data_IF_377673543156
#
_entry.id   IF_377673543156
#
_cell.length_a   1.000
_cell.length_b   1.000
_cell.length_c   1.000
_cell.angle_alpha   90.00
_cell.angle_beta   90.00
_cell.angle_gamma   90.00
#
_symmetry.space_group_name_H-M   'P 1'
#
loop_
_entity.id
_entity.type
_entity.pdbx_description
1 polymer ?
#
# COMPACT_ATOMS: atom_id res chain seq x y z
N UNK A 1 -7.28 -14.85 5.05
CA UNK A 1 -6.43 -13.81 4.51
C UNK A 1 -6.21 -13.13 6.38
N UNK A 2 -7.17 -12.85 7.14
CA UNK A 2 -7.01 -12.33 8.52
C UNK A 2 -5.76 -12.81 9.42
N UNK A 3 -5.38 -14.36 9.30
CA UNK A 3 -4.51 -14.91 10.05
C UNK A 3 -2.91 -14.43 9.52
N UNK A 4 -2.61 -13.97 8.13
CA UNK A 4 -1.85 -13.42 7.53
C UNK A 4 -1.02 -11.91 8.33
N UNK A 5 -2.31 -10.88 8.11
CA UNK A 5 -2.08 -9.73 8.69
C UNK A 5 -1.57 -9.59 10.03
N UNK A 6 -2.36 -10.57 11.06
CA UNK A 6 -2.05 -11.12 12.60
C UNK A 6 -0.59 -10.93 12.55
N UNK A 7 -0.08 -11.70 11.94
CA UNK A 7 1.40 -12.60 11.89
C UNK A 7 2.77 -11.75 11.35
N UNK A 8 2.11 -10.63 10.74
CA UNK A 8 2.99 -9.30 10.35
C UNK A 8 3.38 -8.42 11.65
N UNK A 9 2.43 -8.04 12.17
CA UNK A 9 2.36 -7.08 13.59
C UNK A 9 3.37 -7.76 14.46
N UNK A 10 2.94 -9.16 14.68
CA UNK A 10 3.81 -9.92 15.51
C UNK A 10 5.03 -10.17 15.62
N UNK A 11 5.41 -10.21 14.40
CA UNK A 11 6.88 -10.12 13.77
C UNK A 11 7.70 -9.39 14.80
N UNK A 12 7.34 -8.29 14.00
CA UNK A 12 8.60 -7.18 14.43
C UNK A 12 8.48 -6.89 15.94
N UNK A 13 7.42 -6.97 16.57
CA UNK A 13 7.43 -7.65 18.10
C UNK A 13 8.13 -8.32 18.77
N UNK A 14 7.85 -9.48 17.90
CA UNK A 14 8.74 -10.78 18.64
C UNK A 14 10.23 -10.15 17.91
N UNK A 15 10.76 -9.66 17.43
CA UNK A 15 12.43 -9.95 16.56
C UNK A 15 12.51 -8.78 17.94
N UNK A 16 12.13 -7.37 18.16
CA UNK A 16 12.38 -6.96 18.55
C UNK A 16 12.74 -7.05 20.33
N UNK A 17 11.92 -8.14 20.82
CA UNK A 17 11.52 -8.39 22.07
C UNK A 17 13.21 -9.67 21.67
N UNK A 18 13.30 -10.25 21.18
CA UNK A 18 14.66 -11.22 21.09
C UNK A 18 15.65 -10.82 20.71
N UNK A 19 15.82 -9.30 20.55
CA UNK A 19 17.43 -8.89 20.28
C UNK A 19 17.37 -8.00 21.61
N UNK A 20 16.46 -7.33 22.27
CA UNK A 20 16.63 -6.49 23.38
C UNK A 20 16.01 -7.53 24.60
N UNK A 21 15.03 -8.45 24.83
CA UNK A 21 14.67 -8.78 25.99
C UNK A 21 13.38 -8.03 26.44
N UNK A 22 13.57 -6.63 25.60
CA UNK A 22 12.18 -5.72 26.16
C UNK A 22 10.85 -6.18 25.47
N UNK A 23 9.61 -6.11 26.14
CA UNK A 23 8.09 -6.15 25.60
C UNK A 23 7.83 -4.76 25.48
N UNK A 24 7.96 -4.25 24.53
CA UNK A 24 7.12 -2.92 24.40
C UNK A 24 6.05 -2.95 23.20
N UNK A 25 5.84 -1.97 22.89
CA UNK A 25 4.46 -1.63 22.29
C UNK A 25 4.64 -0.16 21.34
N UNK A 26 4.54 0.24 20.44
CA UNK A 26 3.91 1.63 19.40
C UNK A 26 2.38 1.99 19.40
N UNK A 27 2.46 3.08 19.27
CA UNK A 27 0.49 3.45 18.86
C UNK A 27 0.52 3.12 17.70
N UNK A 28 1.46 2.85 16.80
CA UNK A 28 1.18 2.45 15.67
C UNK A 28 0.94 0.83 15.71
N UNK A 29 1.79 0.12 16.31
CA UNK A 29 1.32 -1.31 16.42
C UNK A 29 0.29 -1.29 16.98
N UNK A 30 -0.10 -0.38 18.48
CA UNK A 30 -1.74 -1.14 18.57
C UNK A 30 -2.70 -0.52 17.90
N UNK A 31 -2.33 0.62 16.67
CA UNK A 31 -3.55 1.25 15.99
C UNK A 31 -3.89 -0.46 14.95
N UNK A 32 -2.97 -0.71 14.38
CA UNK A 32 -2.97 -1.72 13.70
C UNK A 32 -3.65 -3.25 14.19
N UNK A 33 -3.89 -3.51 15.79
CA UNK A 33 -4.13 -4.14 16.30
C UNK A 33 -5.80 -3.68 17.05
N UNK A 34 -6.05 -2.49 16.23
CA UNK A 34 -7.36 -1.94 16.85
C UNK A 34 -7.69 -0.89 17.88
N UNK A 35 -6.39 -1.26 19.06
CA UNK A 35 -6.50 -0.89 20.16
C UNK A 35 -6.23 0.67 20.93
N UNK A 36 -5.95 0.87 19.84
CA UNK A 36 -5.75 2.67 19.78
C UNK A 36 -6.99 3.35 19.56
N UNK A 37 -7.47 4.50 20.48
CA UNK A 37 -8.85 5.22 19.99
C UNK A 37 -8.01 6.90 20.02
N UNK A 38 -7.61 6.80 18.54
CA UNK A 38 -7.93 8.09 18.09
C UNK A 38 -8.43 9.94 18.00
N UNK A 39 -9.48 9.18 18.97
CA UNK A 39 -10.43 10.77 19.63
C UNK A 39 -10.07 11.08 21.18
N UNK A 40 -9.98 10.25 21.63
CA UNK A 40 -9.09 10.43 23.10
C UNK A 40 -7.71 9.95 23.65
N UNK A 41 -6.51 9.99 22.25
CA UNK A 41 -5.45 9.36 21.88
C UNK A 41 -4.87 8.72 23.30
N UNK A 42 -5.96 7.05 23.52
CA UNK A 42 -5.46 6.50 24.83
C UNK A 42 -5.70 5.29 24.18
N UNK A 43 -5.63 4.04 24.72
CA UNK A 43 -6.23 2.80 24.47
C UNK A 43 -7.59 2.94 24.38
N UNK A 44 -8.10 1.81 23.82
CA UNK A 44 -9.90 1.87 23.47
C UNK A 44 -10.10 1.06 24.54
N UNK A 45 -10.98 1.70 25.73
CA UNK A 45 -11.40 0.99 26.66
C UNK A 45 -13.05 0.21 26.35
N UNK A 46 -13.20 0.61 25.61
CA UNK A 46 -14.53 -0.06 24.81
C UNK A 46 -14.09 -0.92 24.19
N UNK A 47 -13.44 -1.48 23.56
CA UNK A 47 -12.86 -2.39 22.57
C UNK A 47 -12.14 -3.74 23.54
N UNK A 48 -11.63 -3.10 24.30
CA UNK A 48 -10.98 -4.23 25.75
C UNK A 48 -11.62 -4.36 26.56
N UNK A 49 -12.95 -3.85 27.02
CA UNK A 49 -14.36 -4.31 27.64
C UNK A 49 -14.79 -5.24 27.01
N UNK A 50 -14.88 -4.77 25.99
CA UNK A 50 -15.92 -5.97 24.82
C UNK A 50 -15.58 -7.21 24.41
N UNK A 51 -13.95 -7.52 24.27
CA UNK A 51 -13.20 -8.48 24.36
C UNK A 51 -12.73 -9.21 25.78
N UNK A 52 -13.11 -8.61 27.00
CA UNK A 52 -12.63 -8.85 28.30
C UNK A 52 -11.43 -8.80 28.52
N UNK A 53 -10.24 -8.08 27.98
CA UNK A 53 -8.91 -7.64 28.01
C UNK A 53 -8.77 -6.72 28.91
N UNK A 54 -7.32 -7.29 30.03
CA UNK A 54 -7.64 -6.32 31.06
C UNK A 54 -5.72 -5.42 30.56
N UNK A 55 -5.87 -4.44 30.76
CA UNK A 55 -4.99 -3.43 30.50
C UNK A 55 -3.66 -3.96 30.62
N UNK A 56 -3.12 -4.93 31.55
CA UNK A 56 -2.02 -5.16 32.27
C UNK A 56 -1.48 -6.27 30.90
N UNK A 57 -2.54 -6.86 30.05
CA UNK A 57 -1.88 -6.94 29.14
C UNK A 57 -1.28 -6.00 27.54
N UNK A 58 -1.22 -5.23 27.90
CA UNK A 58 -0.83 -4.12 26.84
C UNK A 58 0.63 -3.58 27.50
N UNK A 59 1.76 -3.94 26.86
CA UNK A 59 2.80 -3.62 26.96
C UNK A 59 3.23 -2.18 26.89
N UNK A 60 4.38 -1.48 27.58
CA UNK A 60 4.65 -0.13 27.45
C UNK A 60 4.64 0.59 26.12
N UNK A 61 4.38 1.38 25.39
CA UNK A 61 4.18 2.30 24.66
C UNK A 61 4.97 3.31 24.55
N UNK A 62 5.90 2.81 23.61
CA UNK A 62 7.40 3.76 23.17
C UNK A 62 7.21 4.58 21.96
N UNK A 63 7.93 6.18 21.74
CA UNK A 63 7.60 6.58 20.48
C UNK A 63 8.03 5.63 19.29
N UNK A 64 7.50 5.63 17.82
CA UNK A 64 7.80 4.89 16.71
C UNK A 64 9.21 5.33 16.40
N UNK A 65 9.52 6.50 16.14
CA UNK A 65 10.96 6.87 16.50
C UNK A 65 11.48 6.96 17.64
N UNK A 66 12.17 6.00 18.20
CA UNK A 66 12.89 6.12 19.18
C UNK A 66 13.10 4.83 20.05
N UNK A 67 14.04 4.73 21.22
CA UNK A 67 14.42 3.65 21.73
C UNK A 67 13.50 2.43 22.36
N UNK A 68 13.36 1.24 21.47
CA UNK A 68 12.60 0.16 21.92
C UNK A 68 13.40 -0.93 22.97
N UNK A 69 14.60 -1.17 22.75
CA UNK A 69 15.47 -1.89 24.12
C UNK A 69 16.99 -1.54 23.09
N UNK A 70 17.82 -2.34 24.02
CA UNK A 70 19.05 -2.40 23.35
C UNK A 70 19.75 -3.99 23.27
N UNK A 71 20.16 -4.34 22.27
CA UNK A 71 21.11 -5.39 21.91
C UNK A 71 21.42 -6.26 23.04
N UNK A 72 20.93 -7.26 23.44
CA UNK A 72 21.40 -8.01 24.77
C UNK A 72 23.40 -8.75 24.24
N UNK A 73 24.04 -9.09 25.60
CA UNK A 73 25.55 -9.72 25.32
C UNK A 73 25.22 -10.85 24.95
N UNK A 74 23.99 -11.38 24.89
CA UNK A 74 23.61 -13.31 24.42
C UNK A 74 23.41 -12.90 22.55
N UNK A 75 22.71 -12.30 22.99
CA UNK A 75 22.40 -12.35 20.81
C UNK A 75 23.59 -11.05 20.33
N UNK A 76 24.22 -10.93 20.69
CA UNK A 76 25.24 -9.85 20.58
C UNK A 76 25.86 -10.80 20.26
N UNK A 77 26.53 -11.54 20.85
CA UNK A 77 27.57 -13.13 20.56
C UNK A 77 26.98 -13.67 19.23
N UNK A 78 25.76 -14.46 19.69
CA UNK A 78 25.29 -15.52 18.81
C UNK A 78 25.24 -14.56 17.14
N UNK A 79 24.37 -13.26 16.89
CA UNK A 79 24.99 -12.66 15.65
C UNK A 79 25.81 -11.51 14.98
N UNK A 80 27.13 -11.88 16.06
CA UNK A 80 28.15 -10.69 15.25
C UNK A 80 27.49 -9.91 16.15
N UNK A 81 26.55 -8.37 16.35
CA UNK A 81 26.52 -7.76 16.78
C UNK A 81 27.15 -6.91 17.64
N UNK A 82 27.35 -5.16 17.92
CA UNK A 82 28.07 -4.73 19.37
C UNK A 82 26.97 -5.31 20.14
N UNK A 83 26.79 -5.60 22.13
CA UNK A 83 26.31 -5.33 22.63
C UNK A 83 25.84 -4.01 22.98
N UNK A 84 24.59 -3.62 23.67
CA UNK A 84 24.48 -2.13 23.58
C UNK A 84 24.01 -1.70 22.63
N UNK A 85 24.26 -2.38 21.13
CA UNK A 85 23.07 -1.67 20.35
C UNK A 85 22.01 -1.05 20.24
N UNK A 86 21.92 -0.15 20.06
CA UNK A 86 19.98 0.63 20.24
C UNK A 86 19.08 0.10 19.13
N UNK A 87 18.12 -0.72 19.45
CA UNK A 87 16.70 -0.59 18.54
C UNK A 87 15.96 0.65 18.59
N UNK A 88 16.10 1.41 17.90
CA UNK A 88 14.99 2.89 17.70
C UNK A 88 14.32 2.89 17.08
N UNK A 89 13.62 2.20 16.02
CA UNK A 89 12.84 2.17 15.54
C UNK A 89 11.32 0.76 14.97
N UNK A 90 10.43 1.01 15.66
CA UNK A 90 9.53 -0.18 15.19
C UNK A 90 8.30 0.36 14.60
N UNK A 91 7.67 -0.62 13.25
CA UNK A 91 6.62 0.41 12.78
C UNK A 91 5.93 -1.22 11.85
N UNK A 92 4.85 -1.31 11.61
CA UNK A 92 3.99 -2.15 10.70
C UNK A 92 4.65 -2.61 9.42
N UNK A 93 4.57 -2.94 8.34
CA UNK A 93 5.10 -2.84 7.00
C UNK A 93 5.03 -2.10 6.14
N UNK A 94 3.17 -2.02 6.01
CA UNK A 94 3.08 -0.96 4.79
C UNK A 94 3.12 0.95 5.97
N UNK A 95 3.20 1.11 6.76
CA UNK A 95 3.23 2.23 7.38
C UNK A 95 5.14 2.02 6.83
N UNK A 96 6.22 1.61 7.58
CA UNK A 96 7.27 1.36 6.57
C UNK A 96 7.78 1.48 5.35
N UNK A 97 6.97 0.84 4.57
CA UNK A 97 6.78 1.07 2.83
C UNK A 97 6.49 2.57 2.55
N UNK A 98 5.36 2.97 3.33
CA UNK A 98 5.50 4.52 2.94
C UNK A 98 6.39 5.48 3.34
N UNK A 99 6.59 4.97 4.75
CA UNK A 99 8.27 5.86 4.66
C UNK A 99 9.47 5.76 3.61
N UNK A 100 9.61 4.67 3.69
CA UNK A 100 10.65 4.39 2.42
C UNK A 100 10.64 5.05 0.74
N UNK A 101 9.60 6.09 0.67
CA UNK A 101 9.12 6.10 -0.09
C UNK A 101 9.08 7.87 0.57
N UNK A 102 9.22 8.09 1.23
CA UNK A 102 8.79 9.08 1.80
C UNK A 102 7.42 10.47 1.93
N UNK A 103 7.12 9.10 2.23
CA UNK A 103 5.45 9.42 1.90
C UNK A 103 5.27 9.59 3.52
N UNK A 104 4.75 10.92 4.44
CA UNK A 104 5.11 11.69 5.47
C UNK A 104 4.01 12.53 5.74
N UNK A 105 3.42 13.15 4.56
CA UNK A 105 2.61 14.32 4.85
C UNK A 105 0.92 13.77 4.59
N UNK A 106 0.00 14.82 4.57
CA UNK A 106 -1.26 14.42 4.21
C UNK A 106 -2.12 14.41 2.96
N UNK A 107 -2.08 14.00 1.85
CA UNK A 107 -2.55 14.01 0.40
C UNK A 107 -1.28 13.24 -0.06
N UNK A 108 -0.34 13.03 0.04
CA UNK A 108 0.59 12.12 -0.47
C UNK A 108 0.79 10.25 -0.54
N UNK A 109 0.37 9.69 -1.48
CA UNK A 109 0.03 8.15 -1.87
C UNK A 109 1.31 7.55 -1.91
N UNK A 110 1.58 5.98 -1.15
CA UNK A 110 2.36 5.56 -1.16
C UNK A 110 1.83 4.10 -1.79
N UNK A 111 2.10 3.79 -3.50
CA UNK A 111 1.32 2.74 -4.05
C UNK A 111 2.39 1.52 -4.24
N UNK A 112 1.87 -0.18 -4.34
CA UNK A 112 2.60 -1.01 -4.33
C UNK A 112 1.72 -1.77 -5.78
N UNK A 113 2.23 -2.28 -7.14
CA UNK A 113 1.83 -3.07 -7.89
C UNK A 113 2.46 -4.90 -7.85
N UNK A 114 2.57 -5.41 -6.36
CA UNK A 114 3.43 -6.84 -6.64
C UNK A 114 1.76 -7.72 -6.80
N UNK A 115 2.00 -8.74 -6.44
CA UNK A 115 1.19 -9.93 -6.14
C UNK A 115 -0.64 -9.38 -6.14
N UNK A 116 -0.57 -8.87 -5.11
CA UNK A 116 -1.49 -7.53 -4.47
C UNK A 116 -0.79 -6.10 -4.92
N UNK A 117 -2.12 -5.47 -4.91
CA UNK A 117 -1.65 -4.08 -4.86
C UNK A 117 -1.99 -3.59 -3.62
N UNK A 118 -1.38 -2.40 -3.28
CA UNK A 118 -1.46 -1.63 -2.18
C UNK A 118 -1.77 -0.22 -2.58
N UNK A 119 -2.54 0.57 -1.98
CA UNK A 119 -2.80 2.24 -1.97
C UNK A 119 -2.71 2.50 0.03
N UNK A 120 -1.40 3.30 -0.07
CA UNK A 120 -1.60 3.56 0.84
C UNK A 120 -1.50 5.16 1.41
N UNK A 121 -2.22 5.81 1.65
CA UNK A 121 -2.73 7.59 1.55
C UNK A 121 -2.24 7.89 3.74
N UNK A 122 -2.24 8.84 3.27
CA UNK A 122 -2.02 10.03 4.65
C UNK A 122 -2.81 10.72 4.84
N UNK A 123 -3.58 10.91 5.93
CA UNK A 123 -4.46 11.22 6.12
C UNK A 123 -3.98 12.19 7.28
N UNK A 124 -4.57 13.77 7.39
CA UNK A 124 -4.24 14.53 8.68
C UNK A 124 -5.38 15.34 9.41
N UNK A 125 -6.22 13.73 9.01
CA UNK A 125 -7.66 14.20 9.87
C UNK A 125 -7.49 12.95 10.72
N UNK A 126 -8.38 12.83 11.87
CA UNK A 126 -9.42 11.73 12.43
C UNK A 126 -10.67 11.16 11.80
N UNK A 127 -10.32 10.45 10.79
CA UNK A 127 -11.34 9.80 9.69
C UNK A 127 -11.30 8.68 9.77
N UNK A 128 -12.44 8.15 9.43
CA UNK A 128 -12.75 6.59 8.72
C UNK A 128 -13.50 6.29 7.87
N UNK A 129 -13.72 5.23 7.00
CA UNK A 129 -14.47 4.61 6.25
C UNK A 129 -15.52 4.18 6.84
N UNK A 130 -17.20 4.96 7.01
CA UNK A 130 -18.34 4.13 7.97
C UNK A 130 -18.30 2.64 6.73
N UNK A 131 -18.32 2.45 6.05
CA UNK A 131 -18.35 0.99 4.89
C UNK A 131 -17.31 -0.28 5.21
N UNK A 132 -15.93 0.46 6.30
CA UNK A 132 -14.92 -0.59 6.44
C UNK A 132 -14.51 -0.92 5.33
N UNK A 133 -14.09 -0.21 4.21
CA UNK A 133 -13.85 -0.15 3.00
C UNK A 133 -12.02 -0.51 2.86
N UNK A 134 -12.24 0.10 4.05
CA UNK A 134 -10.37 0.48 4.12
C UNK A 134 -9.93 0.42 5.56
N UNK A 135 -8.51 0.38 6.16
CA UNK A 135 -8.07 0.20 7.38
C UNK A 135 -7.82 1.60 7.31
N UNK A 136 -7.60 2.15 8.90
CA UNK A 136 -6.70 3.74 9.39
C UNK A 136 -6.04 3.07 10.44
N UNK A 137 -4.67 3.46 10.60
CA UNK A 137 -3.85 3.02 11.49
C UNK A 137 -3.05 4.44 11.86
N UNK A 138 -2.59 4.39 12.96
CA UNK A 138 -1.38 5.94 13.34
C UNK A 138 -0.41 5.45 12.10
N UNK A 139 0.19 6.54 10.94
CA UNK A 139 1.25 6.68 10.77
C UNK A 139 2.67 6.62 11.13
N UNK A 140 3.86 6.22 10.89
CA UNK A 140 4.96 6.52 11.73
C UNK A 140 5.53 7.52 12.48
N UNK A 141 4.96 8.84 11.51
CA UNK A 141 4.92 10.24 12.33
C UNK A 141 3.99 10.75 12.98
N UNK A 142 3.03 9.79 13.69
CA UNK A 142 1.84 10.61 14.13
C UNK A 142 2.09 10.78 15.27
N UNK A 143 1.72 11.90 16.09
CA UNK A 143 1.78 12.50 17.52
C UNK A 143 0.69 12.54 17.99
N UNK A 144 0.29 13.19 19.04
CA UNK A 144 -0.64 13.85 19.95
C UNK A 144 -0.96 15.25 19.19
N UNK A 145 -0.04 15.75 19.00
CA UNK A 145 0.12 17.17 18.77
C UNK A 145 -0.38 17.19 17.15
N UNK A 146 0.21 16.76 16.32
CA UNK A 146 0.10 16.26 14.62
C UNK A 146 -0.55 14.67 14.42
N UNK A 147 -1.53 14.86 13.58
CA UNK A 147 -2.45 14.04 13.38
C UNK A 147 -1.87 13.60 11.85
N UNK A 148 -1.52 11.97 12.07
CA UNK A 148 -1.24 11.27 10.79
C UNK A 148 -1.36 9.88 10.92
N UNK A 149 -2.22 9.59 10.02
CA UNK A 149 -3.60 8.39 9.76
C UNK A 149 -2.73 7.78 8.62
N UNK A 150 -2.76 6.72 8.79
CA UNK A 150 -2.29 6.27 7.06
C UNK A 150 -3.69 5.33 6.84
N UNK A 151 -4.35 5.72 5.95
CA UNK A 151 -5.63 4.93 5.06
C UNK A 151 -5.18 3.58 3.96
N UNK A 152 -5.05 2.29 4.51
CA UNK A 152 -4.65 1.29 3.62
C UNK A 152 -5.78 1.06 3.05
N UNK A 153 -5.51 0.74 1.67
CA UNK A 153 -6.10 -0.39 0.82
C UNK A 153 -5.64 -1.52 0.23
N UNK A 154 -6.02 -2.52 0.20
CA UNK A 154 -5.66 -3.57 -0.68
C UNK A 154 -6.19 -4.09 -1.66
N UNK A 155 -5.64 -4.63 -2.82
CA UNK A 155 -6.73 -5.04 -4.26
C UNK A 155 -5.76 -6.30 -4.02
N UNK A 156 -6.64 -8.17 -4.03
CA UNK A 156 -5.88 -8.68 -4.28
C UNK A 156 -5.69 -9.68 -5.56
N UNK A 157 -6.09 -9.14 -6.40
CA UNK A 157 -6.15 -9.39 -7.83
C UNK A 157 -4.92 -8.42 -8.77
N UNK A 158 -4.36 -7.92 -8.47
CA UNK A 158 -3.53 -7.07 -9.21
C UNK A 158 -1.90 -7.80 -10.34
N UNK A 159 -1.18 -8.00 -9.39
CA UNK A 159 -0.01 -8.62 -10.43
C UNK A 159 -0.06 -10.26 -10.50
N UNK A 160 -0.75 -10.70 -9.52
CA UNK A 160 -1.16 -12.04 -9.81
C UNK A 160 -2.31 -12.54 -11.68
N UNK A 161 -3.04 -11.34 -11.60
CA UNK A 161 -3.93 -11.09 -12.73
C UNK A 161 -2.74 -10.92 -14.05
N UNK A 162 -1.99 -10.42 -13.64
CA UNK A 162 -1.33 -9.68 -14.73
C UNK A 162 -0.52 -10.76 -15.47
N UNK A 163 0.43 -11.87 -14.05
CA UNK A 163 0.82 -12.93 -14.61
C UNK A 163 0.29 -13.80 -14.91
N UNK A 164 -0.68 -14.13 -14.42
CA UNK A 164 -2.19 -15.12 -15.07
C UNK A 164 -2.20 -15.05 -16.81
N UNK A 165 -2.59 -13.68 -16.85
CA UNK A 165 -2.66 -12.79 -18.21
C UNK A 165 -1.19 -13.67 -19.40
N UNK A 166 0.18 -13.17 -18.45
CA UNK A 166 1.12 -13.86 -18.89
C UNK A 166 1.17 -15.20 -19.74
N UNK A 167 0.73 -16.24 -18.83
CA UNK A 167 1.39 -17.48 -18.49
C UNK A 167 0.07 -18.46 -19.39
N UNK A 168 -0.95 -17.98 -19.33
CA UNK A 168 -2.61 -18.74 -20.13
C UNK A 168 -2.82 -18.25 -21.44
N UNK A 169 -2.41 -16.80 -21.69
CA UNK A 169 -3.52 -16.00 -22.74
C UNK A 169 -2.53 -15.66 -23.69
N UNK A 170 -1.23 -14.79 -23.19
CA UNK A 170 -0.07 -14.07 -23.97
C UNK A 170 0.44 -15.69 -24.92
N UNK A 171 1.25 -15.07 -25.70
CA UNK A 171 2.18 -16.23 -26.51
C UNK A 171 3.46 -16.85 -25.83
N UNK A 172 3.74 -18.00 -25.74
CA UNK A 172 4.38 -18.97 -25.26
C UNK A 172 5.74 -18.54 -24.98
N UNK A 173 7.06 -18.31 -23.93
CA UNK A 173 8.17 -17.66 -23.66
C UNK A 173 8.05 -16.21 -23.42
N UNK A 174 6.94 -15.29 -23.89
CA UNK A 174 7.00 -13.66 -23.82
C UNK A 174 7.50 -13.34 -22.59
N UNK A 175 8.33 -12.37 -22.50
CA UNK A 175 8.42 -11.76 -21.29
C UNK A 175 7.72 -10.39 -20.86
N UNK A 176 7.47 -9.66 -19.80
CA UNK A 176 7.04 -8.76 -19.08
C UNK A 176 7.02 -7.64 -20.51
N UNK A 177 8.30 -6.98 -21.12
CA UNK A 177 8.48 -5.92 -21.61
C UNK A 177 7.43 -6.14 -23.27
N UNK A 178 7.70 -7.31 -23.72
CA UNK A 178 7.12 -7.81 -24.74
C UNK A 178 5.77 -8.27 -24.80
N UNK A 179 4.82 -8.56 -23.56
CA UNK A 179 3.92 -8.35 -23.05
C UNK A 179 3.18 -6.85 -23.24
N UNK A 180 4.01 -5.85 -22.77
CA UNK A 180 3.51 -4.73 -22.61
C UNK A 180 3.72 -4.06 -23.94
N UNK A 181 4.82 -4.17 -24.71
CA UNK A 181 4.21 -4.16 -26.55
C UNK A 181 3.61 -4.17 -27.05
N UNK A 182 3.16 -5.54 -26.58
CA UNK A 182 1.76 -6.26 -27.43
C UNK A 182 0.30 -5.43 -26.92
N UNK A 183 0.23 -5.42 -25.91
CA UNK A 183 -0.59 -4.37 -24.74
C UNK A 183 -0.29 -3.38 -26.06
N UNK A 184 0.40 -2.58 -26.19
CA UNK A 184 0.60 -0.95 -26.42
C UNK A 184 -0.19 -1.37 -27.99
N UNK A 185 -0.34 -2.11 -28.74
CA UNK A 185 -0.89 -2.42 -29.94
C UNK A 185 -2.46 -1.95 -29.80
N UNK A 186 -2.71 -2.04 -28.56
CA UNK A 186 -4.59 -2.07 -28.47
C UNK A 186 -4.83 -0.15 -27.97
N UNK A 187 -5.82 0.58 -28.42
CA UNK A 187 -6.06 1.47 -27.77
C UNK A 187 -6.24 1.56 -26.53
N UNK A 188 -6.69 2.49 -25.96
CA UNK A 188 -7.39 2.95 -24.93
C UNK A 188 -8.51 2.38 -24.32
N UNK A 189 -9.22 1.82 -23.31
CA UNK A 189 -10.73 1.42 -23.40
C UNK A 189 -10.73 0.12 -24.07
N UNK A 190 -9.62 -0.45 -24.65
CA UNK A 190 -9.57 -1.96 -25.29
C UNK A 190 -10.62 -2.22 -26.49
N UNK A 191 -11.24 -1.20 -27.03
CA UNK A 191 -12.40 -1.29 -28.36
C UNK A 191 -13.50 -1.78 -27.44
N UNK A 192 -14.06 -1.46 -25.72
CA UNK A 192 -15.33 -1.80 -24.84
C UNK A 192 -14.78 -3.23 -24.20
N UNK A 193 -13.77 -3.73 -24.34
CA UNK A 193 -13.24 -5.12 -23.26
C UNK A 193 -12.85 -4.65 -22.19
N UNK A 194 -13.35 -4.95 -20.96
CA UNK A 194 -12.97 -5.08 -20.16
C UNK A 194 -12.53 -5.93 -18.65
N UNK A 195 -11.80 -5.90 -17.86
CA UNK A 195 -11.38 -6.76 -16.79
C UNK A 195 -11.86 -6.42 -15.47
N UNK A 196 -12.75 -7.22 -14.50
CA UNK A 196 -12.51 -6.59 -13.18
C UNK A 196 -11.82 -7.75 -12.63
N UNK A 197 -10.45 -7.33 -11.87
CA UNK A 197 -9.46 -8.36 -11.27
C UNK A 197 -9.93 -8.84 -10.33
N UNK A 198 -10.99 -8.70 -9.91
CA UNK A 198 -11.05 -9.66 -8.08
C UNK A 198 -11.44 -11.20 -7.93
N UNK A 199 -10.66 -11.95 -8.82
CA UNK A 199 -10.60 -13.25 -8.66
C UNK A 199 -9.39 -14.07 -8.14
N UNK A 200 -8.68 -13.01 -6.56
CA UNK A 200 -8.08 -13.75 -5.94
C UNK A 200 -8.95 -13.60 -4.26
N UNK A 201 -10.17 -13.94 -4.50
CA UNK A 201 -10.66 -13.68 -2.74
C UNK A 201 -11.72 -12.16 -2.66
N UNK A 202 -12.06 -12.13 -1.48
CA UNK A 202 -12.92 -11.10 -1.35
C UNK A 202 -12.21 -9.99 -1.14
N UNK A 203 -12.83 -8.91 -1.70
CA UNK A 203 -12.29 -7.45 -1.71
C UNK A 203 -12.85 -6.62 -0.52
N UNK A 204 -12.14 -6.23 0.50
CA UNK A 204 -12.42 -4.94 1.45
C UNK A 204 -12.81 -4.12 0.78
N UNK A 205 -12.39 -2.94 -0.26
CA UNK A 205 -13.38 -2.62 -0.69
C UNK A 205 -14.64 -2.43 -1.77
N UNK A 206 -14.90 -3.72 -1.79
CA UNK A 206 -16.34 -4.38 -2.24
C UNK A 206 -17.11 -4.75 -0.66
N UNK A 207 -16.76 -4.26 0.40
CA UNK A 207 -17.37 -4.77 1.57
C UNK A 207 -16.78 -6.54 1.50
N UNK A 208 -16.03 -6.88 1.58
CA UNK A 208 -15.79 -8.61 1.49
C UNK A 208 -16.85 -8.99 0.63
N UNK A 209 -17.38 -8.66 -0.08
CA UNK A 209 -17.76 -9.37 -1.29
C UNK A 209 -16.44 -10.11 -2.47
N UNK A 210 -17.30 -11.34 -2.64
CA UNK A 210 -16.35 -12.00 -3.46
C UNK A 210 -16.70 -12.21 -5.08
N UNK A 211 -16.33 -11.52 -5.80
CA UNK A 211 -17.44 -11.64 -7.19
C UNK A 211 -16.47 -12.09 -7.87
N UNK A 212 -15.57 -12.39 -7.66
CA UNK A 212 -14.59 -13.65 -9.00
C UNK A 212 -13.92 -12.40 -10.17
N UNK A 213 -13.32 -12.67 -10.85
CA UNK A 213 -12.67 -12.11 -11.84
C UNK A 213 -13.69 -12.11 -13.09
N UNK A 214 -14.16 -11.23 -13.80
CA UNK A 214 -14.88 -11.26 -15.12
C UNK A 214 -14.31 -10.25 -15.84
N UNK A 215 -14.70 -11.03 -17.34
CA UNK A 215 -14.49 -10.55 -19.12
C UNK A 215 -15.81 -9.80 -19.38
N UNK A 216 -15.93 -8.70 -19.33
CA UNK A 216 -17.15 -7.61 -20.12
C UNK A 216 -16.64 -7.70 -21.75
N UNK A 217 -17.62 -7.45 -22.16
CA UNK A 217 -17.66 -7.05 -23.64
C UNK A 217 -16.40 -7.27 -24.76
N UNK A 218 -16.72 -8.91 -24.26
CA UNK A 218 -15.80 -9.75 -25.17
C UNK A 218 -16.54 -9.91 -26.75
N UNK A 219 -15.57 -9.24 -27.93
CA UNK A 219 -16.21 -9.61 -28.89
C UNK A 219 -15.50 -10.59 -29.97
N UNK A 220 -15.59 -11.77 -30.54
CA UNK A 220 -14.81 -12.70 -31.35
C UNK A 220 -14.20 -12.15 -32.31
N UNK A 221 -14.90 -11.29 -33.31
CA UNK A 221 -13.97 -10.49 -34.51
C UNK A 221 -13.38 -9.38 -34.54
N UNK A 222 -13.33 -8.86 -33.20
CA UNK A 222 -12.29 -7.92 -32.97
C UNK A 222 -11.14 -8.37 -32.01
N UNK A 223 -11.56 -8.62 -30.72
CA UNK A 223 -10.66 -8.65 -29.54
C UNK A 223 -9.49 -9.89 -29.63
N UNK A 224 -8.53 -9.57 -29.36
CA UNK A 224 -7.33 -10.37 -29.54
C UNK A 224 -6.30 -11.04 -28.29
N UNK A 225 -5.05 -11.26 -28.07
CA UNK A 225 -4.58 -11.20 -26.50
C UNK A 225 -3.82 -10.37 -26.68
N UNK A 226 -3.81 -9.28 -27.66
CA UNK A 226 -3.13 -8.27 -26.97
C UNK A 226 -4.56 -6.70 -26.27
N UNK A 227 -5.76 -7.11 -26.86
CA UNK A 227 -6.70 -6.69 -25.87
C UNK A 227 -6.56 -7.09 -24.32
N UNK A 228 -6.41 -8.39 -24.33
CA UNK A 228 -6.63 -9.14 -22.70
C UNK A 228 -5.83 -9.02 -22.08
N UNK A 229 -3.98 -8.90 -22.63
CA UNK A 229 -3.46 -8.03 -22.21
C UNK A 229 -3.23 -6.72 -21.81
N UNK A 230 -4.19 -5.63 -22.26
CA UNK A 230 -3.87 -4.33 -22.07
C UNK A 230 -5.09 -4.22 -21.12
N UNK A 231 -6.39 -5.15 -21.22
CA UNK A 231 -7.31 -4.71 -20.44
C UNK A 231 -7.69 -5.42 -19.01
N UNK A 232 -6.54 -6.29 -18.62
CA UNK A 232 -6.30 -6.92 -17.72
C UNK A 232 -5.33 -5.51 -17.02
N UNK A 233 -4.60 -5.08 -17.04
CA UNK A 233 -3.44 -3.85 -16.90
C UNK A 233 -4.40 -2.66 -16.41
N UNK A 234 -5.54 -2.19 -17.51
CA UNK A 234 -6.60 -1.33 -17.15
C UNK A 234 -7.18 -1.56 -16.39
N UNK A 235 -7.57 -2.25 -16.20
CA UNK A 235 -8.66 -3.27 -14.89
C UNK A 235 -7.89 -3.13 -14.08
N UNK A 236 -7.08 -3.28 -13.63
CA UNK A 236 -6.13 -3.43 -12.09
C UNK A 236 -5.76 -1.90 -12.05
N UNK A 237 -5.23 -0.65 -12.99
CA UNK A 237 -5.39 0.57 -12.73
C UNK A 237 -6.61 1.14 -12.25
N UNK A 238 -7.95 0.48 -12.66
CA UNK A 238 -9.28 1.36 -12.56
C UNK A 238 -9.65 0.78 -11.24
N UNK A 239 -9.55 -0.59 -10.50
CA UNK A 239 -9.30 -1.03 -8.87
C UNK A 239 -8.81 0.03 -8.43
N UNK A 240 -7.32 0.50 -9.17
CA UNK A 240 -6.55 1.12 -8.29
C UNK A 240 -7.76 2.90 -7.91
N UNK A 241 -8.25 3.30 -9.01
CA UNK A 241 -8.81 4.63 -9.06
C UNK A 241 -9.76 4.77 -8.07
N UNK A 242 -10.73 3.21 -8.41
CA UNK A 242 -11.91 3.24 -7.22
C UNK A 242 -11.72 3.14 -5.75
N UNK A 243 -10.56 2.47 -5.55
CA UNK A 243 -9.93 2.61 -3.59
C UNK A 243 -9.66 3.82 -3.76
N UNK A 244 -8.90 4.98 -4.47
CA UNK A 244 -8.30 6.22 -4.20
C UNK A 244 -9.66 7.12 -4.45
N UNK A 245 -10.76 6.76 -5.38
CA UNK A 245 -11.82 7.37 -4.86
C UNK A 245 -12.95 7.04 -3.08
N UNK A 246 -12.59 6.32 -3.00
CA UNK A 246 -12.84 5.83 -1.62
C UNK A 246 -11.99 6.41 -0.22
N UNK A 247 -10.72 7.03 -0.61
CA UNK A 247 -9.93 7.73 0.15
C UNK A 247 -10.30 9.31 0.02
N UNK A 248 -10.43 9.49 -1.31
CA UNK A 248 -11.16 10.69 -1.39
C UNK A 248 -12.40 11.24 -0.73
N UNK A 249 -13.31 10.38 -0.46
CA UNK A 249 -14.76 10.33 0.50
C UNK A 249 -14.10 10.59 1.56
N UNK A 250 -13.10 9.99 2.11
CA UNK A 250 -12.62 10.11 3.66
C UNK A 250 -12.04 11.31 3.95
N UNK A 251 -11.76 12.40 2.96
CA UNK A 251 -11.41 14.22 2.60
C UNK A 251 -9.50 14.11 2.69
N UNK A 252 -8.80 12.88 1.90
CA UNK A 252 -7.59 12.71 1.54
C UNK A 252 -7.35 13.37 0.07
N UNK A 253 -7.27 15.07 0.04
CA UNK A 253 -6.61 15.78 -0.69
C UNK A 253 -5.61 15.03 -1.53
N UNK A 254 -5.75 13.74 -3.16
CA UNK A 254 -4.32 12.95 -3.75
C UNK A 254 -3.56 14.43 -4.32
N UNK A 255 -2.38 14.53 -3.61
CA UNK A 255 -1.54 15.40 -4.54
C UNK A 255 -0.43 14.82 -5.37
N UNK A 256 0.31 13.39 -4.60
CA UNK A 256 0.97 12.40 -5.41
C UNK A 256 0.68 11.20 -5.15
N UNK A 257 1.24 10.65 -6.27
CA UNK A 257 1.05 8.87 -5.68
C UNK A 257 3.04 8.29 -6.28
N UNK A 258 3.59 7.90 -4.45
CA UNK A 258 5.02 7.86 -5.33
C UNK A 258 4.87 6.19 -4.75
N UNK A 259 6.21 5.55 -5.99
CA UNK A 259 6.19 4.04 -5.98
C UNK A 259 7.54 3.68 -5.77
N UNK A 260 8.25 2.44 -5.31
CA UNK A 260 9.48 1.82 -6.02
C UNK A 260 9.24 1.45 -7.48
N UNK A 261 10.09 1.58 -8.27
CA UNK A 261 10.70 1.09 -9.58
C UNK A 261 10.77 -0.12 -9.79
N UNK A 262 9.57 -0.98 -9.59
CA UNK A 262 9.81 -2.00 -9.33
C UNK A 262 8.16 -2.81 -9.78
N UNK A 263 7.89 -4.28 -10.32
CA UNK A 263 6.28 -5.08 -10.47
C UNK A 263 5.51 -4.42 -11.67
N UNK A 264 4.34 -3.89 -11.37
CA UNK A 264 4.05 -3.27 -12.52
C UNK A 264 3.67 -1.61 -12.80
N UNK A 265 4.41 -0.91 -12.20
CA UNK A 265 5.00 0.00 -11.83
C UNK A 265 6.58 0.17 -13.30
N UNK A 266 6.67 -0.81 -13.64
CA UNK A 266 7.79 -1.31 -14.62
C UNK A 266 6.80 -0.77 -15.49
N UNK A 267 5.52 -1.39 -16.00
CA UNK A 267 4.71 -1.09 -17.53
C UNK A 267 4.21 0.51 -17.83
N UNK A 268 4.98 0.88 -18.43
CA UNK A 268 4.71 2.05 -19.14
C UNK A 268 2.58 2.37 -19.35
N UNK A 269 2.19 1.01 -19.50
CA UNK A 269 0.92 1.47 -20.07
C UNK A 269 -0.04 1.66 -18.16
N UNK A 270 0.50 0.81 -17.79
CA UNK A 270 0.03 0.59 -16.00
C UNK A 270 -0.09 2.37 -15.41
N UNK A 271 1.73 2.50 -15.94
CA UNK A 271 1.75 4.14 -15.06
C UNK A 271 0.95 5.46 -15.89
N UNK A 272 1.14 4.83 -17.45
CA UNK A 272 0.32 6.20 -17.64
C UNK A 272 -1.00 6.21 -17.65
N UNK A 273 -1.69 4.71 -17.69
CA UNK A 273 -2.95 5.19 -17.52
C UNK A 273 -3.63 5.31 -15.77
N UNK A 274 -2.78 4.93 -14.75
CA UNK A 274 -2.82 5.32 -13.43
C UNK A 274 -2.53 6.82 -13.72
N UNK A 275 -1.62 7.36 -13.73
CA UNK A 275 -1.05 8.93 -14.04
C UNK A 275 -2.89 9.41 -14.81
N UNK A 276 -3.32 9.02 -15.63
CA UNK A 276 -4.26 9.62 -16.80
C UNK A 276 -5.60 9.43 -15.80
N UNK A 277 -6.00 8.57 -15.66
CA UNK A 277 -7.24 8.34 -14.62
C UNK A 277 -7.41 9.20 -13.19
N UNK A 278 -5.97 8.95 -12.75
CA UNK A 278 -6.24 9.74 -11.30
C UNK A 278 -6.03 11.17 -11.63
N UNK A 279 -5.60 11.57 -12.50
CA UNK A 279 -4.90 13.17 -12.83
C UNK A 279 -3.53 13.39 -12.24
N UNK A 280 -3.01 12.48 -11.39
CA UNK A 280 -1.96 12.98 -10.29
C UNK A 280 -0.78 12.01 -10.86
N UNK A 281 0.08 12.78 -10.29
CA UNK A 281 1.71 13.17 -10.70
C UNK A 281 2.47 11.51 -10.24
N UNK A 282 3.04 10.56 -10.93
CA UNK A 282 3.38 9.19 -9.85
C UNK A 282 5.02 9.34 -10.05
N UNK A 283 5.75 9.42 -8.72
CA UNK A 283 7.15 9.46 -8.74
C UNK A 283 7.62 8.08 -8.34
N UNK A 284 8.52 7.88 -9.28
CA UNK A 284 9.30 6.63 -8.92
C UNK A 284 10.67 6.93 -8.37
N UNK A 285 11.01 5.64 -7.32
CA UNK A 285 12.17 5.63 -6.31
C UNK A 285 12.96 4.81 -6.76
N UNK A 286 14.26 4.48 -6.56
CA UNK A 286 14.92 3.34 -5.98
C UNK A 286 14.76 3.59 -4.51
N UNK A 287 14.18 2.77 -4.10
CA UNK A 287 13.64 2.45 -2.76
C UNK A 287 13.27 0.91 -2.23
N UNK A 288 13.16 0.31 -0.92
CA UNK A 288 12.45 -0.26 -0.28
C UNK A 288 12.29 -0.33 1.09
N UNK A 289 11.87 -1.39 1.45
CA UNK A 289 11.21 -1.12 3.06
C UNK A 289 12.35 -1.40 4.23
N UNK A 290 13.37 -2.31 3.72
CA UNK A 290 14.91 -2.22 4.49
C UNK A 290 15.45 -1.14 4.52
N UNK A 291 15.58 -0.01 3.52
CA UNK A 291 16.04 1.09 3.30
C UNK A 291 15.22 2.09 4.09
N UNK A 292 13.75 1.98 3.89
CA UNK A 292 13.18 2.75 5.45
C UNK A 292 13.39 2.53 6.57
N UNK A 293 13.38 1.26 6.83
CA UNK A 293 13.10 0.82 8.60
C UNK A 293 14.73 1.24 8.74
N UNK A 294 15.99 0.88 8.03
CA UNK A 294 17.70 1.25 8.21
C UNK A 294 17.18 3.29 8.72
N UNK A 295 16.40 3.88 7.51
CA UNK A 295 16.50 5.26 7.90
C UNK A 295 15.52 5.76 8.68
N UNK A 296 14.38 5.13 9.42
CA UNK A 296 13.73 4.94 10.58
C UNK A 296 14.55 5.04 11.74
N UNK A 297 15.44 3.68 11.85
CA UNK A 297 16.53 3.80 13.05
C UNK A 297 16.72 4.77 13.29
N UNK A 298 17.65 5.37 12.03
CA UNK A 298 18.73 6.49 11.94
C UNK A 298 17.98 7.91 12.72
N UNK A 299 16.66 8.12 12.53
CA UNK A 299 15.98 9.13 12.89
C UNK A 299 15.94 8.75 14.29
N UNK A 300 15.17 7.30 14.64
CA UNK A 300 15.32 7.30 15.96
C UNK A 300 16.36 7.07 16.86
N UNK A 301 17.29 6.66 16.75
CA UNK A 301 18.52 7.31 17.06
C UNK A 301 19.46 8.56 17.13
N UNK A 302 18.74 9.52 16.22
CA UNK A 302 19.46 10.98 16.32
C UNK A 302 20.57 10.95 15.34
N UNK A 303 20.58 10.22 14.60
CA UNK A 303 21.41 10.17 13.35
C UNK A 303 21.29 11.21 12.50
N UNK A 304 19.82 11.03 12.36
CA UNK A 304 19.44 11.89 11.28
C UNK A 304 18.28 13.10 12.36
N UNK A 305 18.95 14.35 11.77
CA UNK A 305 17.58 15.21 12.77
C UNK A 305 16.63 15.33 12.46
N UNK A 306 15.62 14.78 11.21
CA UNK A 306 14.85 14.75 10.82
C UNK A 306 14.27 13.97 9.63
N UNK A 307 13.28 13.38 9.37
CA UNK A 307 12.59 13.21 8.01
C UNK A 307 13.95 13.34 6.54
N UNK A 308 13.87 14.68 6.73
CA UNK A 308 14.20 15.74 5.61
C UNK A 308 16.00 15.37 4.81
N UNK A 309 16.02 14.88 6.45
CA UNK A 309 17.92 14.55 5.81
C UNK A 309 18.11 13.32 6.33
N UNK A 310 17.04 12.55 6.60
CA UNK A 310 16.78 11.38 6.12
C UNK A 310 17.30 10.91 4.69
N UNK A 311 16.31 11.33 4.03
CA UNK A 311 15.35 11.63 2.45
C UNK A 311 16.37 12.04 1.99
N UNK A 312 17.43 13.14 2.16
CA UNK A 312 17.87 13.77 1.01
C UNK A 312 18.55 12.98 0.09
N UNK A 313 18.97 12.32 0.57
CA UNK A 313 19.68 11.28 -0.50
C UNK A 313 18.71 10.57 -1.13
N UNK A 314 17.26 10.16 -1.02
CA UNK A 314 16.66 9.35 -1.90
C UNK A 314 16.35 9.61 -3.17
N UNK A 315 17.06 9.06 -4.19
CA UNK A 315 17.03 9.13 -5.75
C UNK A 315 15.67 8.88 -6.35
N UNK A 316 15.27 10.06 -7.00
CA UNK A 316 13.78 9.77 -7.84
C UNK A 316 14.42 9.48 -9.14
N UNK A 317 13.82 8.12 -9.69
CA UNK A 317 14.20 7.48 -11.03
C UNK A 317 13.35 8.44 -12.02
N UNK A 318 11.95 8.40 -12.19
CA UNK A 318 11.39 8.91 -13.01
C UNK A 318 10.38 9.41 -12.38
N UNK A 319 9.20 10.41 -12.93
CA UNK A 319 8.02 11.76 -12.88
C UNK A 319 7.13 11.21 -14.27
N UNK A 320 6.15 10.52 -13.97
CA UNK A 320 5.09 10.44 -14.84
C UNK A 320 4.33 11.38 -14.70
N UNK A 321 4.02 12.39 -15.52
CA UNK A 321 2.63 13.25 -15.50
C UNK A 321 1.47 12.79 -16.00
N UNK A 322 0.14 13.77 -15.92
CA UNK A 322 -0.88 13.10 -16.40
C UNK A 322 -0.85 13.69 -17.96
N UNK A 323 -1.24 12.77 -18.68
CA UNK A 323 -1.32 13.12 -20.24
C UNK A 323 -3.04 13.82 -20.31
N UNK A 324 -3.03 14.83 -20.66
CA UNK A 324 -4.46 15.57 -20.79
C UNK A 324 -5.21 14.84 -22.08
N UNK A 325 -4.21 14.75 -23.32
CA UNK A 325 -4.78 14.11 -24.06
C UNK A 325 -5.52 12.80 -24.59
N UNK A 326 -4.84 11.97 -23.12
CA UNK A 326 -5.41 10.59 -22.66
C UNK A 326 -6.14 9.88 -21.64
N UNK A 327 -6.27 11.23 -20.89
CA UNK A 327 -7.05 11.47 -19.63
C UNK A 327 -8.58 11.35 -19.91
N UNK A 328 -9.33 11.79 -21.07
CA UNK A 328 -10.38 12.01 -20.97
C UNK A 328 -10.55 10.12 -21.80
N UNK A 329 -9.67 9.81 -22.46
CA UNK A 329 -10.03 8.42 -22.67
C UNK A 329 -10.06 7.22 -21.98
N UNK A 330 -8.85 7.43 -20.95
CA UNK A 330 -9.19 6.90 -19.63
C UNK A 330 -9.57 6.80 -18.28
N UNK A 331 -10.76 8.27 -18.25
CA UNK A 331 -11.96 8.58 -17.34
C UNK A 331 -12.87 7.84 -18.24
N UNK A 332 -13.23 8.30 -19.52
CA UNK A 332 -14.67 6.86 -20.18
C UNK A 332 -14.23 5.49 -20.28
N UNK A 333 -13.25 4.87 -20.06
CA UNK A 333 -13.03 3.55 -20.43
C UNK A 333 -13.43 3.14 -18.80
N UNK A 334 -12.77 3.91 -17.88
CA UNK A 334 -12.86 3.89 -16.14
C UNK A 334 -14.42 3.83 -15.48
N UNK A 335 -15.05 4.50 -16.21
CA UNK A 335 -16.54 4.56 -15.59
C UNK A 335 -17.51 3.64 -16.55
N UNK A 336 -16.76 3.39 -17.82
CA UNK A 336 -17.37 1.73 -18.34
C UNK A 336 -17.15 0.95 -17.47
N UNK A 337 -16.01 1.03 -16.94
CA UNK A 337 -15.91 -0.61 -15.86
C UNK A 337 -16.56 -0.03 -14.77
N UNK A 338 -16.51 1.02 -14.13
CA UNK A 338 -16.98 1.00 -12.93
C UNK A 338 -18.99 0.54 -12.92
N UNK A 339 -19.33 1.51 -13.77
CA UNK A 339 -20.68 0.79 -14.33
C UNK A 339 -20.57 -1.19 -14.26
N UNK A 340 -19.95 -1.70 -14.86
CA UNK A 340 -19.83 -3.31 -14.94
C UNK A 340 -19.60 -3.85 -13.40
N UNK A 341 -18.61 -2.79 -12.91
CA UNK A 341 -18.47 -3.57 -11.27
C UNK A 341 -19.72 -3.23 -10.55
N UNK A 342 -20.37 -2.25 -10.56
CA UNK A 342 -21.53 -1.99 -9.72
C UNK A 342 -22.70 -3.22 -10.45
N UNK A 343 -23.02 -3.10 -11.50
CA UNK A 343 -24.04 -4.28 -12.19
C UNK A 343 -23.56 -5.83 -11.53
N UNK A 344 -21.83 -6.42 -11.03
CA UNK A 344 -22.05 -7.37 -10.12
C UNK A 344 -21.52 -7.63 -9.08
N UNK A 345 -21.91 -6.03 -8.08
CA UNK A 345 -21.90 -6.15 -6.49
C UNK A 345 -23.52 -6.40 -5.92
#
# INVERSE_FOLDING_TARGET
>A
PYRRQRQMCIRDSFIAMRLTGDIVTTVSGLSEGIFWDFKNNALSEELMNYYGFSKDLIADIRPTFGLQGEVTASVAAELGLKKGTPVTYRAGDQPNNALSLNVLNPGEIAATGGTSGVVYGVNGKVNYDTLSRVNTFAHVNHTTEQTRLGVLLCINGVGILNSWIKRNIAPEGINYNELNDLAATVPIGCDGLSILPFGNGAERMLQNKQIDCSVHGLNFNIHTKAHMARAAQEGIVFAFKYGMDIMNEMGIDIQVIRAGNANLFLSPIFRDALAGVTGTVIELYDTNGAVGAAKGAGIGAGIYKNAEEAFASLKKINVIEPDGFKANAYCGAFETWKERLEQSI
#
